data_IF_105558591676
#
_entry.id   IF_105558591676
#
_cell.length_a   1.000
_cell.length_b   1.000
_cell.length_c   1.000
_cell.angle_alpha   90.00
_cell.angle_beta   90.00
_cell.angle_gamma   90.00
#
_symmetry.space_group_name_H-M   'P 1'
#
loop_
_entity.id
_entity.type
_entity.pdbx_description
1 polymer ?
#
# COMPACT_ATOMS: atom_id res chain seq x y z
N UNK A 1 -12.13 14.58 2.33
CA UNK A 1 -10.72 14.56 3.20
C UNK A 1 -11.46 13.95 4.60
N UNK A 2 -11.50 14.76 5.37
CA UNK A 2 -12.78 14.11 6.65
C UNK A 2 -13.87 13.38 6.28
N UNK A 3 -14.14 13.09 5.59
CA UNK A 3 -15.29 11.89 5.35
C UNK A 3 -14.65 10.49 5.44
N UNK A 4 -13.40 10.40 4.70
CA UNK A 4 -12.59 9.11 4.32
C UNK A 4 -12.64 8.68 5.89
N UNK A 5 -11.83 9.70 7.02
CA UNK A 5 -11.50 9.12 7.92
C UNK A 5 -12.75 8.86 8.95
N UNK A 6 -14.03 9.67 8.54
CA UNK A 6 -15.20 8.92 9.74
C UNK A 6 -15.31 7.59 9.10
N UNK A 7 -15.48 7.36 8.08
CA UNK A 7 -15.68 6.07 7.99
C UNK A 7 -14.71 4.80 7.62
N UNK A 8 -13.65 5.03 7.68
CA UNK A 8 -12.43 4.11 8.14
C UNK A 8 -11.48 4.28 9.41
N UNK A 9 -11.69 5.07 10.28
CA UNK A 9 -11.55 5.51 11.54
C UNK A 9 -11.02 4.38 12.60
N UNK A 10 -12.26 3.35 12.82
CA UNK A 10 -12.35 1.98 13.54
C UNK A 10 -11.39 0.90 12.80
N UNK A 11 -11.58 0.56 11.49
CA UNK A 11 -11.19 -0.25 11.01
C UNK A 11 -9.16 0.25 10.93
N UNK A 12 -8.95 1.51 10.73
CA UNK A 12 -7.51 1.94 10.49
C UNK A 12 -6.52 2.06 11.87
N UNK A 13 -7.48 2.27 12.92
CA UNK A 13 -7.09 1.82 14.26
C UNK A 13 -6.81 0.85 15.09
N UNK A 14 -7.85 -0.21 14.56
CA UNK A 14 -8.13 -1.24 14.58
C UNK A 14 -6.54 -2.28 14.33
N UNK A 15 -6.51 -1.99 12.51
CA UNK A 15 -5.42 -2.71 12.12
C UNK A 15 -3.92 -1.73 12.47
N UNK A 16 -3.73 -1.06 12.85
CA UNK A 16 -2.64 -0.12 13.48
C UNK A 16 -2.03 -0.78 14.70
N UNK A 17 -3.14 -1.00 15.49
CA UNK A 17 -2.78 -1.65 17.10
C UNK A 17 -1.64 -2.17 17.40
N UNK A 18 -0.71 -1.51 18.27
CA UNK A 18 0.52 -2.48 18.27
C UNK A 18 1.14 -2.15 17.08
N UNK A 19 1.46 -1.52 16.53
CA UNK A 19 1.93 -1.29 14.93
C UNK A 19 2.81 -0.12 15.29
N UNK A 20 4.07 0.39 14.70
CA UNK A 20 4.72 1.05 14.51
C UNK A 20 4.13 2.19 13.58
N UNK A 21 3.07 1.82 12.58
CA UNK A 21 1.76 2.65 11.49
C UNK A 21 1.44 3.17 12.48
N UNK A 22 1.39 4.88 11.73
CA UNK A 22 0.18 5.57 12.90
C UNK A 22 -1.26 5.28 11.79
N UNK A 23 -2.24 5.29 13.05
CA UNK A 23 -3.70 5.50 12.08
C UNK A 23 -3.55 7.07 10.99
N UNK A 24 -2.86 8.28 11.66
CA UNK A 24 -3.56 9.43 10.65
C UNK A 24 -2.09 9.17 9.54
N UNK A 25 -1.06 8.33 9.48
CA UNK A 25 -0.43 8.27 8.38
C UNK A 25 -0.97 7.12 7.23
N UNK A 26 -1.72 6.11 7.70
CA UNK A 26 -2.19 5.15 7.03
C UNK A 26 -3.59 5.77 6.50
N UNK A 27 -4.16 6.42 6.77
CA UNK A 27 -5.21 7.54 6.46
C UNK A 27 -5.12 8.12 5.38
N UNK A 28 -4.00 9.41 5.21
CA UNK A 28 -3.14 10.04 4.69
C UNK A 28 -3.08 9.10 3.09
N UNK A 29 -2.59 7.64 3.08
CA UNK A 29 -2.06 6.67 1.97
C UNK A 29 -3.17 6.56 1.38
N UNK A 30 -4.61 6.21 2.38
CA UNK A 30 -5.54 5.89 1.32
C UNK A 30 -6.42 6.48 0.69
N UNK A 31 -6.15 8.31 1.37
CA UNK A 31 -6.21 9.25 0.84
C UNK A 31 -5.40 9.44 -0.26
N UNK A 32 -4.25 9.08 -0.91
CA UNK A 32 -3.73 8.90 -2.00
C UNK A 32 -3.78 8.20 -3.01
N UNK A 33 -3.80 6.90 -2.54
CA UNK A 33 -3.82 5.88 -3.40
C UNK A 33 -4.85 5.30 -3.70
N UNK A 34 -5.71 4.55 -3.31
CA UNK A 34 -7.39 4.63 -3.87
C UNK A 34 -8.28 5.60 -4.72
N UNK A 35 -8.59 5.31 -5.77
CA UNK A 35 -9.35 5.96 -6.23
C UNK A 35 -11.15 5.28 -6.45
N UNK A 36 -11.93 6.30 -6.66
CA UNK A 36 -12.02 7.18 -5.55
C UNK A 36 -11.37 7.06 -4.26
N UNK A 37 -10.58 8.16 -3.35
CA UNK A 37 -10.34 8.10 -2.37
C UNK A 37 -11.33 7.06 -1.76
N UNK A 38 -10.68 6.31 -0.35
CA UNK A 38 -11.19 5.33 0.14
C UNK A 38 -11.73 4.30 -0.40
N UNK A 39 -11.64 4.22 -1.87
CA UNK A 39 -12.86 2.97 -2.51
C UNK A 39 -11.87 1.87 -2.15
N UNK A 40 -12.48 0.45 -1.68
CA UNK A 40 -11.89 -0.32 -1.33
C UNK A 40 -11.54 -1.64 -2.32
N UNK A 41 -12.19 -1.08 -3.51
CA UNK A 41 -12.18 -1.69 -4.99
C UNK A 41 -11.62 -1.22 -5.73
N UNK A 42 -10.40 -0.78 -5.36
CA UNK A 42 -9.53 0.17 -6.19
C UNK A 42 -8.57 -0.87 -7.00
N UNK A 43 -8.59 -0.67 -8.11
CA UNK A 43 -7.85 -1.85 -8.68
C UNK A 43 -7.07 -0.58 -9.74
N UNK A 44 -5.29 -1.14 -10.49
CA UNK A 44 -4.80 -0.71 -11.70
C UNK A 44 -3.65 -1.63 -11.95
N UNK A 45 -4.03 -2.29 -13.24
CA UNK A 45 -2.99 -3.04 -13.90
C UNK A 45 -1.86 -2.52 -14.11
N UNK A 46 -0.58 -3.22 -14.19
CA UNK A 46 0.61 -2.08 -14.41
C UNK A 46 1.54 -3.37 -15.33
N UNK A 47 1.52 -2.80 -16.81
CA UNK A 47 2.03 -3.55 -17.96
C UNK A 47 3.61 -4.02 -18.07
N UNK A 48 3.97 -2.97 -17.61
CA UNK A 48 5.46 -3.55 -17.23
C UNK A 48 6.04 -4.27 -15.97
N UNK A 49 5.32 -4.34 -15.25
CA UNK A 49 4.92 -5.30 -13.60
C UNK A 49 4.86 -7.21 -14.52
N UNK A 50 3.99 -6.73 -15.38
CA UNK A 50 3.40 -7.74 -15.93
C UNK A 50 4.21 -8.40 -16.61
N UNK A 51 5.00 -7.52 -17.49
CA UNK A 51 6.09 -8.24 -18.87
C UNK A 51 6.56 -8.61 -18.03
N UNK A 52 7.38 -8.18 -16.66
CA UNK A 52 8.92 -8.69 -15.85
C UNK A 52 8.35 -9.88 -15.36
N UNK A 53 6.75 -10.02 -14.93
CA UNK A 53 6.43 -11.43 -14.19
C UNK A 53 6.80 -12.80 -15.45
N UNK A 54 6.49 -12.38 -16.90
CA UNK A 54 6.10 -13.41 -17.73
C UNK A 54 7.73 -13.44 -17.88
N UNK A 55 8.43 -12.61 -18.41
CA UNK A 55 10.19 -13.31 -18.34
C UNK A 55 10.49 -13.64 -17.45
N UNK A 56 10.50 -13.47 -16.27
CA UNK A 56 10.46 -14.38 -14.80
C UNK A 56 10.27 -15.61 -15.26
N UNK A 57 8.85 -15.97 -15.39
CA UNK A 57 8.11 -17.24 -15.65
C UNK A 57 9.00 -18.14 -16.88
N UNK A 58 8.84 -17.52 -18.04
CA UNK A 58 9.17 -17.64 -18.97
C UNK A 58 10.62 -17.95 -19.81
N UNK A 59 11.94 -16.97 -19.41
CA UNK A 59 13.18 -16.97 -19.82
C UNK A 59 13.59 -17.08 -18.44
N UNK A 60 13.35 -16.83 -17.32
CA UNK A 60 14.10 -17.25 -15.73
C UNK A 60 14.46 -15.98 -15.74
N UNK A 61 14.65 -14.51 -16.25
CA UNK A 61 15.14 -12.91 -15.83
C UNK A 61 14.58 -12.94 -14.63
N UNK A 62 15.55 -12.50 -13.80
CA UNK A 62 15.35 -11.98 -11.91
C UNK A 62 14.45 -10.99 -12.13
N UNK A 63 13.38 -10.48 -11.40
CA UNK A 63 12.82 -9.57 -11.96
C UNK A 63 11.70 -8.88 -10.39
N UNK A 64 12.28 -8.20 -9.85
CA UNK A 64 11.33 -7.43 -8.55
C UNK A 64 11.90 -8.80 -7.45
N UNK A 65 13.07 -9.32 -7.12
CA UNK A 65 13.13 -10.22 -5.43
C UNK A 65 11.84 -11.07 -5.90
N UNK A 66 11.29 -11.75 -6.85
CA UNK A 66 10.05 -12.81 -6.83
C UNK A 66 10.86 -13.73 -7.50
N UNK A 67 10.53 -14.81 -6.69
CA UNK A 67 11.04 -16.04 -7.16
C UNK A 67 10.60 -16.93 -8.30
N UNK A 68 11.49 -17.81 -9.48
CA UNK A 68 10.51 -18.25 -10.50
C UNK A 68 9.99 -19.50 -10.01
N UNK A 69 9.92 -20.06 -8.76
CA UNK A 69 9.52 -20.97 -8.31
C UNK A 69 7.81 -20.88 -7.85
N UNK A 70 7.71 -19.55 -7.46
CA UNK A 70 6.55 -19.10 -7.60
C UNK A 70 5.60 -18.72 -8.17
N UNK A 71 6.00 -18.98 -9.30
CA UNK A 71 5.06 -18.49 -10.57
C UNK A 71 5.52 -18.98 -11.67
N UNK A 72 6.35 -20.26 -11.56
CA UNK A 72 6.64 -20.91 -12.97
C UNK A 72 5.30 -21.68 -13.78
N UNK A 73 4.38 -22.04 -12.72
CA UNK A 73 3.28 -23.12 -12.71
C UNK A 73 2.03 -21.69 -13.49
N UNK A 74 2.11 -20.63 -13.18
CA UNK A 74 1.09 -19.21 -12.93
C UNK A 74 0.61 -19.11 -14.50
N UNK A 75 -1.00 -19.03 -14.74
CA UNK A 75 -1.47 -18.81 -16.05
C UNK A 75 -0.91 -17.10 -16.14
N UNK A 76 -1.18 -16.54 -17.30
CA UNK A 76 -1.40 -15.14 -17.28
C UNK A 76 -2.64 -14.53 -17.18
N UNK A 77 -3.71 -15.65 -16.48
CA UNK A 77 -4.62 -14.42 -15.69
C UNK A 77 -3.97 -14.64 -14.17
N UNK A 78 -3.25 -15.56 -13.35
CA UNK A 78 -3.09 -14.73 -12.33
C UNK A 78 -1.65 -14.08 -12.92
N UNK A 79 -0.49 -14.20 -13.90
CA UNK A 79 0.35 -13.33 -13.62
C UNK A 79 -0.36 -11.67 -13.98
N UNK A 80 -1.03 -11.44 -14.62
CA UNK A 80 -1.77 -10.15 -14.85
C UNK A 80 -2.62 -9.82 -13.28
N UNK A 81 -3.16 -10.91 -12.63
CA UNK A 81 -3.56 -10.77 -10.92
C UNK A 81 -2.51 -9.67 -10.17
N UNK A 82 -1.18 -10.78 -10.16
CA UNK A 82 -0.14 -10.14 -9.65
C UNK A 82 0.15 -8.65 -9.88
N UNK A 83 0.15 -8.95 -11.47
CA UNK A 83 0.33 -7.37 -12.01
C UNK A 83 -0.55 -6.36 -11.84
N UNK A 84 -1.08 -6.82 -11.13
CA UNK A 84 -2.57 -5.16 -10.62
C UNK A 84 -2.65 -5.09 -9.48
N UNK A 85 -2.59 -3.56 -8.66
CA UNK A 85 -2.29 -2.71 -7.54
C UNK A 85 -3.61 -3.19 -7.06
N UNK A 86 -3.82 -3.64 -5.68
CA UNK A 86 -5.38 -3.63 -5.18
C UNK A 86 -5.77 -2.64 -3.72
N UNK A 87 -6.54 -2.53 -3.47
CA UNK A 87 -7.56 -1.97 -2.43
C UNK A 87 -7.07 -0.29 -2.04
N UNK A 88 -7.40 -0.30 -0.40
CA UNK A 88 -7.44 1.37 -0.28
C UNK A 88 -5.87 1.86 -0.15
N UNK A 89 -4.95 0.53 -0.36
CA UNK A 89 -3.37 1.37 -0.32
C UNK A 89 -2.84 0.78 -1.43
N UNK A 90 -3.57 0.09 -2.77
CA UNK A 90 -2.78 0.10 -3.57
C UNK A 90 -2.00 -0.86 -4.02
N UNK A 91 -1.73 -2.00 -2.65
CA UNK A 91 -0.40 -3.02 -2.83
C UNK A 91 -0.39 -3.73 -4.16
N UNK A 92 0.88 -3.97 -4.51
CA UNK A 92 0.54 -4.84 -6.00
C UNK A 92 0.47 -6.16 -5.47
N UNK A 93 -0.53 -7.03 -6.15
CA UNK A 93 -0.57 -8.17 -6.21
C UNK A 93 0.79 -9.21 -5.89
N UNK A 94 1.82 -9.30 -6.47
CA UNK A 94 2.84 -9.77 -6.59
C UNK A 94 3.35 -10.11 -5.00
N UNK A 95 2.91 -9.23 -4.45
CA UNK A 95 3.81 -8.91 -2.88
C UNK A 95 2.68 -9.96 -2.08
N UNK A 96 2.20 -10.46 -2.09
CA UNK A 96 1.20 -11.83 -1.93
C UNK A 96 2.33 -13.13 -2.06
N UNK A 97 3.27 -12.62 -2.75
CA UNK A 97 4.06 -13.94 -3.11
C UNK A 97 4.75 -14.19 -1.67
N UNK A 98 5.24 -12.95 -1.16
CA UNK A 98 6.08 -12.91 0.06
C UNK A 98 5.53 -12.60 1.19
N UNK A 99 4.16 -12.27 1.42
CA UNK A 99 3.51 -11.85 2.67
C UNK A 99 2.80 -13.23 2.72
N UNK A 100 2.49 -14.06 1.92
CA UNK A 100 1.52 -15.35 1.93
C UNK A 100 0.29 -15.31 1.86
N UNK A 101 -0.27 -14.22 1.55
CA UNK A 101 -1.72 -14.59 1.54
C UNK A 101 -2.31 -14.46 0.28
N UNK A 102 -3.89 -14.31 0.03
CA UNK A 102 -4.06 -14.04 -1.19
C UNK A 102 -4.03 -12.83 -2.01
N UNK A 103 -4.70 -13.05 -3.00
CA UNK A 103 -5.11 -11.48 -3.99
C UNK A 103 -6.48 -10.76 -3.47
N UNK A 104 -7.58 -12.07 -3.06
CA UNK A 104 -8.84 -11.51 -2.52
C UNK A 104 -8.54 -10.83 -1.16
N UNK A 105 -7.09 -11.57 -0.01
CA UNK A 105 -7.17 -10.62 1.01
C UNK A 105 -6.78 -9.37 0.84
N UNK A 106 -6.05 -8.45 -0.41
CA UNK A 106 -6.18 -7.31 -0.69
C UNK A 106 -7.39 -6.51 -1.03
N UNK A 107 -8.12 -6.73 -1.24
CA UNK A 107 -9.97 -6.64 -1.30
C UNK A 107 -10.78 -6.75 -0.22
N UNK A 108 -10.46 -8.03 0.39
CA UNK A 108 -11.47 -8.04 1.63
C UNK A 108 -11.59 -7.17 3.07
N UNK A 109 -12.50 -7.41 4.26
CA UNK A 109 -12.25 -7.02 4.99
C UNK A 109 -11.12 -6.41 5.90
N UNK A 110 -10.24 -7.38 5.66
CA UNK A 110 -9.17 -7.50 5.97
C UNK A 110 -7.92 -7.21 5.13
N UNK A 111 -8.14 -5.95 4.49
CA UNK A 111 -6.96 -5.48 3.47
C UNK A 111 -6.02 -4.61 3.78
N UNK A 112 -6.43 -4.06 5.30
CA UNK A 112 -5.95 -2.92 5.57
C UNK A 112 -4.74 -3.45 7.06
N UNK A 113 -4.89 -5.30 7.22
CA UNK A 113 -3.94 -5.77 7.96
C UNK A 113 -2.59 -6.23 7.31
N UNK A 114 -3.52 -6.47 6.09
CA UNK A 114 -2.31 -6.58 4.58
C UNK A 114 -1.49 -5.54 4.43
N UNK A 115 -1.77 -4.46 4.92
CA UNK A 115 -1.85 -3.38 4.80
C UNK A 115 -0.63 -2.78 5.64
N UNK A 116 -0.89 -3.24 6.57
CA UNK A 116 -0.28 -2.81 7.86
C UNK A 116 1.15 -4.20 7.51
N UNK A 117 0.66 -5.47 7.22
CA UNK A 117 1.80 -6.42 7.37
C UNK A 117 3.19 -5.62 6.33
N UNK A 118 2.59 -5.48 4.33
CA UNK A 118 3.32 -4.96 3.79
C UNK A 118 4.29 -3.67 3.95
N UNK A 119 3.52 -2.78 5.27
CA UNK A 119 4.39 -1.35 5.63
C UNK A 119 5.67 -1.97 6.18
N UNK A 120 4.94 -2.82 7.16
CA UNK A 120 6.33 -3.56 8.41
C UNK A 120 7.37 -4.35 7.45
N UNK A 121 6.88 -5.07 6.64
CA UNK A 121 8.09 -5.62 5.84
C UNK A 121 9.02 -4.70 4.93
N UNK A 122 8.46 -3.91 4.50
CA UNK A 122 9.80 -3.19 3.51
C UNK A 122 10.05 -1.87 3.95
N UNK A 123 9.01 -1.21 4.94
CA UNK A 123 9.92 0.13 5.70
C UNK A 123 9.43 -0.22 7.47
N UNK A 124 9.70 -1.00 8.43
CA UNK A 124 9.29 -0.81 9.10
C UNK A 124 10.45 0.07 10.33
N UNK A 125 11.82 -0.06 9.68
CA UNK A 125 12.95 0.77 10.52
C UNK A 125 12.46 2.82 9.85
N UNK A 126 11.92 2.88 9.11
CA UNK A 126 11.14 3.91 8.60
C UNK A 126 10.22 4.28 9.53
N UNK A 127 9.26 3.79 9.58
CA UNK A 127 7.95 4.13 10.71
C UNK A 127 8.21 4.07 12.41
N UNK A 128 9.07 2.92 12.26
CA UNK A 128 9.52 3.40 13.98
C UNK A 128 10.35 5.01 14.07
N UNK A 129 11.63 5.20 13.56
CA UNK A 129 11.76 6.31 13.00
C UNK A 129 11.15 7.93 12.72
N UNK A 130 9.96 7.47 12.72
CA UNK A 130 8.94 8.53 12.21
C UNK A 130 8.77 9.71 11.37
N UNK A 131 9.82 8.83 10.03
CA UNK A 131 9.91 9.00 8.85
C UNK A 131 9.12 9.20 7.63
N UNK A 132 8.30 10.04 7.87
CA UNK A 132 6.84 9.80 7.02
C UNK A 132 7.19 10.60 5.75
N UNK A 133 7.92 11.41 5.25
CA UNK A 133 8.72 11.46 4.05
C UNK A 133 9.36 10.53 3.10
N UNK A 134 10.28 9.24 3.67
CA UNK A 134 10.65 8.18 3.29
C UNK A 134 9.72 7.24 3.34
N UNK A 135 8.53 6.97 4.10
CA UNK A 135 7.62 6.14 4.33
C UNK A 135 6.85 6.53 3.28
N UNK A 136 6.35 7.18 2.90
CA UNK A 136 5.77 7.46 1.21
C UNK A 136 6.08 7.32 -0.11
N UNK A 137 7.89 8.02 0.22
CA UNK A 137 8.43 7.48 -0.96
C UNK A 137 8.71 6.00 -1.36
N UNK A 138 8.82 5.13 -0.29
CA UNK A 138 8.68 3.26 -0.20
C UNK A 138 7.31 3.40 -0.71
N UNK A 139 6.21 3.74 0.10
CA UNK A 139 5.07 3.02 -0.57
C UNK A 139 5.07 3.41 -2.22
N UNK A 140 5.70 4.35 -2.91
CA UNK A 140 5.36 4.45 -3.92
C UNK A 140 6.58 4.37 -4.92
N UNK A 141 7.78 4.05 -4.54
CA UNK A 141 8.82 3.95 -5.20
C UNK A 141 9.34 2.63 -5.26
N UNK A 142 8.96 1.71 -3.72
CA UNK A 142 9.89 0.63 -3.28
C UNK A 142 11.21 1.31 -2.56
N UNK A 143 11.57 2.34 -2.77
CA UNK A 143 12.93 3.04 -2.09
C UNK A 143 12.50 4.53 -1.54
N UNK A 144 13.63 4.47 -0.02
CA UNK A 144 13.62 5.56 1.03
C UNK A 144 13.87 6.74 0.52
N UNK A 145 14.66 6.97 -1.09
CA UNK A 145 15.11 8.47 -1.96
C UNK A 145 14.54 7.90 -3.11
N UNK A 146 13.34 7.47 -3.54
CA UNK A 146 12.99 6.79 -4.85
C UNK A 146 11.86 8.79 -4.81
N UNK A 147 11.90 9.01 -6.31
CA UNK A 147 11.24 10.24 -6.82
C UNK A 147 10.16 9.31 -7.14
N UNK A 148 8.75 9.61 -6.67
CA UNK A 148 7.77 9.37 -7.08
C UNK A 148 7.09 10.14 -8.54
N UNK A 149 6.29 9.54 -9.55
CA UNK A 149 6.18 10.30 -10.70
C UNK A 149 5.26 11.48 -10.21
N UNK A 150 4.21 11.83 -9.42
CA UNK A 150 3.84 12.98 -8.89
C UNK A 150 4.66 13.46 -8.05
N UNK A 151 5.24 14.76 -8.33
CA UNK A 151 6.38 15.67 -7.65
C UNK A 151 5.55 16.21 -6.26
N UNK A 152 3.84 16.42 -6.19
CA UNK A 152 3.83 16.73 -4.96
C UNK A 152 3.20 15.62 -4.17
N UNK A 153 3.43 14.42 -4.64
CA UNK A 153 2.64 12.90 -3.34
C UNK A 153 2.88 13.18 -1.72
N UNK A 154 4.51 13.25 -1.90
CA UNK A 154 5.04 13.67 -0.43
C UNK A 154 4.61 14.41 0.39
N UNK A 155 4.65 15.72 -0.62
CA UNK A 155 3.97 16.91 0.61
C UNK A 155 2.39 16.82 0.64
N UNK A 156 1.65 16.11 0.00
CA UNK A 156 0.12 15.78 0.16
C UNK A 156 0.11 14.83 1.30
N UNK A 157 0.93 14.14 1.04
CA UNK A 157 0.90 13.14 1.82
C UNK A 157 0.75 13.13 3.13
N UNK A 158 1.93 13.99 3.33
CA UNK A 158 2.67 14.85 5.06
C UNK A 158 1.66 15.91 5.33
N UNK A 159 0.83 16.87 4.57
CA UNK A 159 -0.42 17.64 4.68
C UNK A 159 -1.47 16.85 5.11
N UNK A 160 -1.73 15.85 4.18
CA UNK A 160 -3.17 15.00 5.03
C UNK A 160 -2.83 14.44 6.04
N UNK A 161 -1.74 13.72 6.63
CA UNK A 161 -1.41 12.97 7.70
C UNK A 161 -2.03 14.31 8.90
N UNK A 162 -1.09 15.47 8.65
CA UNK A 162 -1.46 16.66 9.61
C UNK A 162 -2.82 16.85 10.21
N UNK A 163 -3.85 16.98 9.03
CA UNK A 163 -4.91 16.85 9.09
C UNK A 163 -5.69 15.84 9.90
N UNK A 164 -5.34 14.56 10.15
CA UNK A 164 -5.78 13.34 10.50
C UNK A 164 -5.77 13.19 11.75
N UNK A 165 -3.97 13.89 12.36
CA UNK A 165 -3.54 14.18 13.76
C UNK A 165 -4.38 15.32 14.22
N UNK A 166 -4.80 15.87 13.44
CA UNK A 166 -5.24 17.18 14.22
C UNK A 166 -6.78 16.69 14.44
N UNK A 167 -7.13 16.27 13.84
CA UNK A 167 -8.46 15.41 13.96
C UNK A 167 -8.67 13.79 15.31
N UNK A 168 -7.36 13.46 15.00
CA UNK A 168 -7.36 12.67 16.29
C UNK A 168 -7.36 13.48 17.81
N UNK A 169 -6.02 14.33 17.85
CA UNK A 169 -6.02 15.38 18.82
C UNK A 169 -7.49 15.62 19.62
N UNK A 170 -8.63 16.27 18.76
CA UNK A 170 -9.81 16.80 18.92
C UNK A 170 -10.74 15.50 19.05
N UNK A 171 -10.34 14.72 18.97
CA UNK A 171 -11.08 13.03 19.04
C UNK A 171 -12.19 13.36 18.20
N UNK A 172 -12.55 13.46 17.32
CA UNK A 172 -13.24 13.98 15.90
C UNK A 172 -13.68 15.14 16.08
N UNK A 173 -13.46 15.63 17.28
CA UNK A 173 -14.40 17.24 16.84
C UNK A 173 -13.90 18.18 15.97
N UNK A 174 -14.18 18.93 15.03
CA UNK A 174 -13.99 20.14 14.21
C UNK A 174 -14.15 21.45 14.84
N UNK A 175 -14.37 21.53 16.41
CA UNK A 175 -14.68 22.80 16.66
C UNK A 175 -14.36 22.32 18.41
#
# INVERSE_FOLDING_TARGET
MFRLYHALHEDIEQATRGTPVRPAYLAALISLESHPAGNPDSRRFEPAVYRGLVDLRDSGQAWGGVQRSKIRSASDARLRALATSYGLTQIMGYHCLELGCSIEDLTAAQQLYWSVAYMRVHYEQELQRSNWERCFRMHNTGRPDGIPNRRDYVERGLTRMSYYELWEERQGSLF
#
